data_IF_764190080878
#
_entry.id   IF_764190080878
#
_cell.length_a   1.000
_cell.length_b   1.000
_cell.length_c   1.000
_cell.angle_alpha   90.00
_cell.angle_beta   90.00
_cell.angle_gamma   90.00
#
_symmetry.space_group_name_H-M   'P 1'
#
loop_
_entity.id
_entity.type
_entity.pdbx_description
1 polymer ?
#
# COMPACT_ATOMS: atom_id res chain seq x y z
N UNK A 1 9.58 9.49 -24.40
CA UNK A 1 8.77 9.96 -23.58
C UNK A 1 7.57 8.13 -23.04
N UNK A 2 6.95 7.59 -24.25
CA UNK A 2 6.17 6.53 -23.76
C UNK A 2 6.91 5.37 -23.16
N UNK A 3 8.27 5.38 -23.21
CA UNK A 3 8.74 4.52 -22.86
C UNK A 3 9.14 4.26 -21.27
N UNK A 4 9.40 5.94 -20.44
CA UNK A 4 9.83 6.14 -19.14
C UNK A 4 8.23 5.97 -18.13
N UNK A 5 7.19 6.28 -19.28
CA UNK A 5 5.60 6.28 -18.62
C UNK A 5 5.62 4.58 -18.20
N UNK A 6 5.71 3.76 -19.57
CA UNK A 6 5.65 2.14 -19.19
C UNK A 6 6.47 1.59 -18.23
N UNK A 7 7.56 2.12 -17.97
CA UNK A 7 8.47 1.65 -16.79
C UNK A 7 8.02 1.83 -15.54
N UNK A 8 7.17 3.11 -15.09
CA UNK A 8 6.71 3.73 -14.07
C UNK A 8 5.23 2.58 -13.70
N UNK A 9 4.46 2.64 -14.51
CA UNK A 9 3.40 1.57 -14.55
C UNK A 9 3.48 -0.10 -13.75
N UNK A 10 4.84 -0.30 -14.79
CA UNK A 10 5.23 -1.73 -14.31
C UNK A 10 5.53 -1.87 -13.16
N UNK A 11 7.19 -0.91 -13.20
CA UNK A 11 7.16 -0.52 -11.18
C UNK A 11 6.35 -0.54 -10.16
N UNK A 12 5.25 0.29 -10.70
CA UNK A 12 4.08 0.28 -9.80
C UNK A 12 3.32 -1.06 -9.25
N UNK A 13 2.94 -1.50 -10.70
CA UNK A 13 2.44 -2.75 -10.82
C UNK A 13 3.19 -3.67 -10.02
N UNK A 14 4.64 -3.77 -9.97
CA UNK A 14 4.82 -4.86 -9.05
C UNK A 14 5.31 -4.70 -7.83
N UNK A 15 5.25 -3.43 -7.29
CA UNK A 15 5.50 -3.11 -6.15
C UNK A 15 4.03 -3.29 -5.20
N UNK A 16 2.67 -3.23 -6.09
CA UNK A 16 1.55 -3.38 -5.65
C UNK A 16 1.80 -5.31 -5.30
N UNK A 17 1.84 -5.63 -6.14
CA UNK A 17 1.72 -7.65 -6.04
C UNK A 17 2.71 -7.82 -5.09
N UNK A 18 3.85 -7.45 -5.13
CA UNK A 18 5.05 -7.20 -3.72
C UNK A 18 4.71 -7.33 -2.82
N UNK A 19 4.18 -6.09 -2.63
CA UNK A 19 3.74 -5.95 -1.21
C UNK A 19 2.19 -6.59 -0.93
N UNK A 20 1.72 -7.07 -1.58
CA UNK A 20 0.57 -8.07 -1.09
C UNK A 20 1.10 -9.46 -1.03
N UNK A 21 2.02 -9.65 -1.80
CA UNK A 21 2.65 -11.21 -1.28
C UNK A 21 2.89 -10.84 -0.31
N UNK A 22 4.10 -10.16 0.23
CA UNK A 22 4.12 -10.06 1.26
C UNK A 22 3.19 -10.05 2.67
N UNK A 23 2.19 -9.28 2.59
CA UNK A 23 0.82 -9.67 3.69
C UNK A 23 0.53 -10.85 3.60
N UNK A 24 0.82 -11.64 2.29
CA UNK A 24 0.32 -13.34 2.45
C UNK A 24 1.46 -14.21 3.05
N UNK A 25 2.79 -14.09 2.69
CA UNK A 25 3.80 -14.49 3.11
C UNK A 25 3.97 -14.60 4.67
N UNK A 26 3.39 -14.10 5.75
CA UNK A 26 2.90 -14.59 6.74
C UNK A 26 2.71 -15.53 7.14
N UNK A 27 1.81 -16.40 6.52
CA UNK A 27 1.82 -17.82 6.44
C UNK A 27 2.76 -18.89 5.96
N UNK A 28 3.97 -18.37 5.26
CA UNK A 28 5.13 -19.22 4.16
C UNK A 28 6.16 -18.71 5.60
N UNK A 29 7.56 -19.64 4.92
CA UNK A 29 8.08 -19.38 5.77
C UNK A 29 9.05 -17.99 6.04
N UNK A 30 9.93 -17.77 6.82
CA UNK A 30 10.61 -16.26 7.26
C UNK A 30 11.60 -16.05 6.26
N UNK A 31 12.68 -17.12 5.77
CA UNK A 31 13.40 -16.70 4.49
C UNK A 31 12.58 -16.09 3.44
N UNK A 32 11.45 -16.35 2.23
CA UNK A 32 10.68 -15.87 1.51
C UNK A 32 10.56 -14.38 1.94
N UNK A 33 9.97 -14.36 3.03
CA UNK A 33 9.40 -12.95 3.35
C UNK A 33 10.03 -11.57 3.46
N UNK A 34 11.19 -12.37 4.19
CA UNK A 34 12.37 -10.89 3.92
C UNK A 34 12.99 -10.80 2.77
N UNK A 35 13.37 -11.41 2.41
CA UNK A 35 14.01 -11.18 0.64
C UNK A 35 12.67 -10.72 -0.33
N UNK A 36 11.28 -10.53 0.31
CA UNK A 36 10.38 -9.98 -0.43
C UNK A 36 10.74 -8.92 -0.08
N UNK A 37 10.52 -8.01 1.07
CA UNK A 37 10.88 -7.51 1.91
C UNK A 37 11.85 -6.04 1.30
N UNK A 38 13.15 -7.05 1.01
CA UNK A 38 14.51 -6.62 0.50
C UNK A 38 13.86 -6.08 -0.68
N UNK A 39 13.21 -6.71 -1.74
CA UNK A 39 12.53 -6.82 -2.75
C UNK A 39 11.71 -5.35 -3.28
N UNK A 40 10.81 -5.36 -1.90
CA UNK A 40 10.08 -4.12 -2.09
C UNK A 40 10.75 -2.81 -1.91
N UNK A 41 12.20 -2.76 -0.93
CA UNK A 41 12.34 -1.44 -0.57
C UNK A 41 13.46 -0.77 -1.92
N UNK A 42 13.56 -1.79 -2.33
CA UNK A 42 14.60 -1.59 -3.63
C UNK A 42 13.74 -1.20 -4.82
N UNK A 43 12.42 -2.01 -5.04
CA UNK A 43 11.79 -1.60 -6.02
C UNK A 43 11.01 0.37 -5.59
N UNK A 44 11.20 0.53 -4.03
CA UNK A 44 10.38 1.91 -3.75
C UNK A 44 11.42 2.93 -3.75
N UNK A 45 12.76 2.26 -3.63
CA UNK A 45 13.88 3.29 -3.34
C UNK A 45 13.63 4.08 -5.24
N UNK A 46 13.71 2.76 -6.04
CA UNK A 46 13.66 2.88 -7.45
C UNK A 46 12.63 3.92 -8.14
N UNK A 47 11.29 3.82 -7.45
CA UNK A 47 10.06 4.51 -7.18
C UNK A 47 9.95 5.76 -7.01
N UNK A 48 10.94 6.44 -5.63
CA UNK A 48 11.43 7.68 -5.54
C UNK A 48 11.97 8.23 -6.14
N UNK A 49 13.48 7.55 -6.85
CA UNK A 49 13.80 7.97 -7.62
C UNK A 49 13.46 8.60 -9.25
N UNK A 50 12.22 7.72 -9.68
CA UNK A 50 11.92 7.97 -10.84
C UNK A 50 10.92 9.17 -10.52
N UNK A 51 10.57 9.38 -9.47
CA UNK A 51 9.45 10.60 -8.95
C UNK A 51 9.77 11.56 -8.15
N UNK A 52 10.91 11.98 -8.27
CA UNK A 52 11.75 12.86 -7.38
C UNK A 52 11.49 14.45 -7.69
N UNK A 53 10.90 14.65 -9.05
CA UNK A 53 10.38 15.99 -9.40
C UNK A 53 9.23 16.12 -8.74
N UNK A 54 8.26 15.37 -8.97
CA UNK A 54 7.22 15.24 -8.20
C UNK A 54 7.45 15.76 -6.69
N UNK A 55 7.96 14.63 -6.15
CA UNK A 55 8.47 14.62 -4.11
C UNK A 55 8.68 16.06 -4.42
N UNK A 56 10.31 16.42 -5.09
CA UNK A 56 10.62 17.85 -4.26
C UNK A 56 9.50 18.80 -4.52
N UNK A 57 8.62 18.98 -5.29
CA UNK A 57 7.15 20.26 -5.48
C UNK A 57 5.93 19.67 -4.92
N UNK A 58 5.80 18.73 -3.64
CA UNK A 58 4.96 18.62 -3.06
C UNK A 58 4.80 19.68 -1.96
N UNK A 59 5.57 20.02 -1.34
CA UNK A 59 5.75 21.32 -0.69
C UNK A 59 5.61 22.60 -1.01
N UNK A 60 5.88 22.77 -2.45
CA UNK A 60 6.27 23.81 -3.07
C UNK A 60 4.36 24.54 -3.53
N UNK A 61 3.99 25.53 -3.30
CA UNK A 61 2.92 26.63 -4.24
C UNK A 61 1.63 26.34 -3.12
N UNK A 62 0.42 26.76 -3.53
CA UNK A 62 -0.74 26.74 -2.97
C UNK A 62 -1.45 25.45 -2.76
N UNK A 63 -1.33 25.06 -1.43
CA UNK A 63 -2.42 23.69 -0.76
C UNK A 63 -3.68 23.47 -1.37
N UNK A 64 -3.83 23.24 -2.28
CA UNK A 64 -5.23 22.68 -2.05
C UNK A 64 -5.68 21.26 -1.73
N UNK A 65 -6.90 21.29 -1.42
CA UNK A 65 -7.26 20.13 -0.12
C UNK A 65 -6.68 18.80 -0.27
N UNK A 66 -6.83 18.41 -1.77
CA UNK A 66 -6.35 17.26 -2.47
C UNK A 66 -4.95 16.86 -2.02
N UNK A 67 -3.89 17.97 -2.31
CA UNK A 67 -2.75 17.96 -2.21
C UNK A 67 -2.74 18.30 -0.58
N UNK A 68 -3.11 18.41 0.49
CA UNK A 68 -2.84 18.42 1.86
C UNK A 68 -3.23 16.82 2.13
N UNK A 69 -3.98 16.24 1.71
CA UNK A 69 -4.75 14.95 1.80
C UNK A 69 -3.43 13.82 0.86
N UNK A 70 -2.70 14.27 -0.16
CA UNK A 70 -2.10 13.44 -0.82
C UNK A 70 -0.39 13.48 0.48
N UNK A 71 -0.10 14.63 0.73
CA UNK A 71 0.72 14.96 1.62
C UNK A 71 0.80 14.07 2.94
N UNK A 72 -0.35 14.21 3.62
CA UNK A 72 -0.47 13.72 4.94
C UNK A 72 -0.46 12.02 4.97
N UNK A 73 -1.30 11.61 3.72
CA UNK A 73 -0.69 9.69 3.26
C UNK A 73 0.81 9.68 2.46
N UNK A 74 1.45 10.37 2.19
CA UNK A 74 3.10 10.37 1.85
C UNK A 74 3.76 10.57 3.02
N UNK A 75 3.35 11.38 4.25
CA UNK A 75 4.31 11.42 5.60
C UNK A 75 3.56 10.28 6.14
N UNK A 76 2.99 10.11 6.64
CA UNK A 76 2.65 8.73 7.09
C UNK A 76 2.78 7.58 6.42
N UNK A 77 3.03 7.12 5.23
CA UNK A 77 3.71 6.09 4.67
C UNK A 77 5.33 6.16 4.75
N UNK A 78 5.58 7.21 4.53
CA UNK A 78 7.48 7.53 5.06
C UNK A 78 7.34 7.05 6.69
N UNK A 79 7.00 7.39 7.73
CA UNK A 79 6.98 7.21 8.71
C UNK A 79 6.93 5.56 8.93
N UNK A 80 5.71 5.24 8.08
CA UNK A 80 5.72 3.76 8.07
C UNK A 80 7.14 2.85 7.67
N UNK A 81 7.62 3.19 6.49
CA UNK A 81 8.48 2.87 6.07
C UNK A 81 10.05 2.78 6.93
N UNK A 82 9.89 3.91 7.77
CA UNK A 82 11.41 4.30 8.14
C UNK A 82 10.83 3.10 9.39
N UNK A 83 10.09 3.49 10.10
CA UNK A 83 9.51 2.12 10.98
C UNK A 83 9.57 0.80 10.67
N UNK A 84 9.44 0.28 9.92
CA UNK A 84 9.45 -0.89 9.10
C UNK A 84 11.23 -1.17 8.89
N UNK A 85 11.63 -0.43 8.15
CA UNK A 85 13.46 -0.86 8.09
C UNK A 85 13.96 -1.04 8.98
N UNK A 86 13.60 0.29 10.09
CA UNK A 86 14.21 0.05 11.84
C UNK A 86 14.01 -0.96 12.10
N UNK A 87 12.79 -1.86 12.16
CA UNK A 87 12.30 -2.63 12.71
C UNK A 87 12.65 -4.44 12.29
N UNK A 88 12.47 -4.23 11.00
CA UNK A 88 12.87 -5.55 10.34
C UNK A 88 14.95 -5.68 10.66
N UNK A 89 15.25 -4.63 10.54
CA UNK A 89 17.12 -4.62 10.65
C UNK A 89 17.13 -5.47 11.90
N UNK A 90 16.52 -5.39 12.69
CA UNK A 90 16.35 -6.01 14.28
C UNK A 90 15.87 -7.24 14.24
N UNK A 91 14.84 -7.47 13.93
CA UNK A 91 13.91 -9.11 13.71
C UNK A 91 14.68 -9.75 12.15
N UNK A 92 15.36 -9.46 11.70
CA UNK A 92 16.37 -10.10 9.81
C UNK A 92 17.03 -11.27 10.44
N UNK A 93 16.52 -12.41 10.10
CA UNK A 93 17.57 -13.83 10.28
C UNK A 93 18.64 -14.23 9.14
N UNK A 94 17.64 -13.92 8.14
CA UNK A 94 18.33 -14.18 6.78
C UNK A 94 18.84 -13.32 5.81
N UNK A 95 18.12 -12.20 5.47
CA UNK A 95 18.33 -10.77 4.78
C UNK A 95 19.76 -10.24 5.26
N UNK A 96 19.64 -9.91 6.34
CA UNK A 96 20.48 -9.53 7.29
C UNK A 96 21.44 -10.42 8.28
N UNK A 97 21.44 -11.40 8.27
CA UNK A 97 22.08 -12.24 9.66
C UNK A 97 23.45 -12.00 9.37
N UNK A 98 23.58 -11.49 9.08
CA UNK A 98 25.54 -11.12 8.87
C UNK A 98 25.53 -9.83 9.95
N UNK A 99 24.67 -9.46 10.49
CA UNK A 99 24.59 -7.90 11.53
C UNK A 99 24.57 -8.72 12.97
N UNK A 100 25.17 -8.27 13.93
CA UNK A 100 25.42 -8.32 15.41
C UNK A 100 23.62 -8.05 15.88
N UNK A 101 23.16 -9.70 16.48
CA UNK A 101 22.17 -9.36 17.28
C UNK A 101 21.46 -7.91 18.06
N UNK A 102 21.04 -7.10 17.45
CA UNK A 102 20.42 -5.97 18.28
C UNK A 102 19.68 -6.46 19.31
N UNK A 103 19.87 -5.38 20.61
CA UNK A 103 18.52 -5.85 21.44
C UNK A 103 17.38 -5.21 21.22
N UNK A 104 16.40 -5.59 21.80
CA UNK A 104 14.99 -4.98 21.73
C UNK A 104 14.14 -5.65 20.64
N UNK A 105 13.90 -7.13 20.90
CA UNK A 105 12.91 -7.41 19.59
C UNK A 105 11.50 -7.47 20.35
N UNK A 106 10.96 -7.02 21.36
CA UNK A 106 9.70 -6.54 21.50
C UNK A 106 9.22 -5.37 21.16
N UNK A 107 9.70 -4.33 20.78
CA UNK A 107 9.60 -3.35 20.34
C UNK A 107 9.61 -3.64 18.65
N UNK A 108 10.34 -4.02 18.23
CA UNK A 108 10.81 -4.25 17.12
C UNK A 108 9.05 -4.73 16.42
N UNK A 109 9.12 -5.70 16.66
CA UNK A 109 7.71 -6.78 16.01
C UNK A 109 6.64 -5.94 16.40
N UNK A 110 6.51 -5.16 17.35
CA UNK A 110 5.19 -4.32 17.56
C UNK A 110 5.16 -3.29 16.83
N UNK A 111 6.20 -2.69 16.42
CA UNK A 111 6.66 -1.49 15.41
C UNK A 111 6.49 -2.17 13.94
N UNK A 112 6.89 -3.35 13.82
CA UNK A 112 6.95 -3.82 12.37
C UNK A 112 5.83 -4.39 12.07
N UNK A 113 4.61 -4.83 13.17
CA UNK A 113 3.64 -5.25 12.82
C UNK A 113 2.67 -4.05 12.70
N UNK A 114 2.27 -2.90 12.97
CA UNK A 114 2.00 -1.58 13.07
C UNK A 114 2.25 -1.53 12.09
N UNK A 115 3.92 -0.76 11.35
CA UNK A 115 4.03 -0.24 10.42
C UNK A 115 3.35 -0.79 9.09
N UNK A 116 3.58 -2.42 9.43
CA UNK A 116 3.16 -3.46 8.25
C UNK A 116 1.92 -3.04 7.82
N UNK A 117 1.05 -2.90 8.70
CA UNK A 117 -0.91 -2.89 8.19
C UNK A 117 -0.81 -1.34 8.08
N UNK A 118 -0.48 -0.24 8.45
CA UNK A 118 -0.63 1.36 8.04
C UNK A 118 0.25 0.97 6.55
N UNK A 119 1.53 0.74 6.50
CA UNK A 119 2.25 0.91 4.99
C UNK A 119 1.38 0.19 4.08
N UNK A 120 0.62 -0.81 4.29
CA UNK A 120 -0.02 -1.51 2.85
C UNK A 120 -1.51 -0.87 2.87
N UNK A 121 -2.46 -0.25 3.85
CA UNK A 121 -3.68 0.92 3.89
C UNK A 121 -2.94 2.30 3.08
N UNK A 122 -2.17 2.89 3.68
CA UNK A 122 -1.08 4.16 3.20
C UNK A 122 -0.61 3.87 1.27
N UNK A 123 -0.06 2.68 1.50
CA UNK A 123 0.33 2.66 -0.02
C UNK A 123 -0.77 2.66 -1.28
N UNK A 124 -1.94 1.99 -0.78
CA UNK A 124 -3.07 1.72 -1.87
C UNK A 124 -4.25 2.76 -1.85
N UNK A 125 -4.09 3.70 -0.71
CA UNK A 125 -4.42 4.89 -0.54
C UNK A 125 -3.76 5.53 -1.55
N UNK A 126 -2.44 6.08 -1.16
CA UNK A 126 -1.96 6.93 -2.15
C UNK A 126 -1.77 6.21 -3.56
N UNK A 127 -1.97 4.81 -3.91
CA UNK A 127 -2.32 4.67 -5.42
C UNK A 127 -3.39 4.83 -5.81
N UNK A 128 -4.74 4.87 -5.17
CA UNK A 128 -6.08 5.41 -4.95
C UNK A 128 -6.25 6.98 -5.35
N UNK A 129 -5.47 7.88 -4.74
CA UNK A 129 -5.49 9.19 -5.29
C UNK A 129 -4.78 9.50 -6.45
N UNK A 130 -3.92 8.49 -6.65
CA UNK A 130 -3.10 8.64 -8.19
C UNK A 130 -3.78 8.27 -9.58
N UNK A 131 -4.54 7.32 -8.75
CA UNK A 131 -5.66 6.33 -10.00
C UNK A 131 -6.49 7.56 -10.93
N UNK A 132 -6.42 7.01 -12.24
CA UNK A 132 -6.83 7.58 -13.70
C UNK A 132 -7.43 6.49 -13.98
N UNK A 133 -8.59 6.83 -14.71
CA UNK A 133 -9.45 6.19 -15.71
C UNK A 133 -8.99 6.27 -17.04
N UNK A 134 -8.92 4.64 -18.10
CA UNK A 134 -8.61 5.02 -18.99
C UNK A 134 -9.73 5.79 -20.33
N UNK A 135 -8.88 6.86 -20.61
CA UNK A 135 -9.86 7.95 -21.68
C UNK A 135 -10.76 7.05 -22.78
N UNK A 136 -10.14 6.07 -23.05
CA UNK A 136 -10.31 5.54 -24.35
C UNK A 136 -11.54 3.91 -24.16
N UNK A 137 -12.37 4.27 -23.06
CA UNK A 137 -13.13 2.50 -22.66
C UNK A 137 -14.52 3.49 -23.47
N UNK A 138 -15.49 2.12 -24.17
CA UNK A 138 -16.29 2.49 -24.57
C UNK A 138 -17.65 2.09 -23.09
N UNK A 139 -18.75 3.05 -23.15
CA UNK A 139 -19.90 3.30 -21.97
C UNK A 139 -20.00 2.00 -21.29
N UNK A 140 -19.84 1.41 -21.79
CA UNK A 140 -20.71 -0.30 -21.39
C UNK A 140 -19.11 -0.98 -20.80
N UNK A 141 -18.01 -0.82 -21.43
CA UNK A 141 -16.54 -1.30 -20.55
C UNK A 141 -16.66 -0.57 -19.21
N UNK A 142 -16.81 0.58 -19.19
CA UNK A 142 -16.87 2.23 -17.92
C UNK A 142 -17.65 1.16 -16.74
N UNK A 143 -18.98 0.41 -17.13
CA UNK A 143 -19.87 0.18 -16.29
C UNK A 143 -19.25 -1.52 -15.77
N UNK A 144 -19.09 -2.24 -16.65
CA UNK A 144 -18.58 -3.72 -16.74
C UNK A 144 -17.08 -3.60 -15.57
N UNK A 145 -16.51 -2.68 -15.93
CA UNK A 145 -15.55 -2.39 -14.57
C UNK A 145 -15.57 -1.73 -12.91
N UNK A 146 -16.33 -1.06 -13.57
CA UNK A 146 -16.89 -0.49 -12.07
C UNK A 146 -18.06 -1.83 -11.47
N UNK A 147 -18.60 -2.34 -11.75
CA UNK A 147 -19.41 -3.57 -11.22
C UNK A 147 -18.21 -4.55 -10.87
N UNK A 148 -17.23 -4.91 -11.41
CA UNK A 148 -16.45 -5.69 -11.09
C UNK A 148 -15.35 -5.03 -9.69
N UNK A 149 -15.12 -3.98 -9.99
CA UNK A 149 -14.39 -2.95 -8.73
C UNK A 149 -15.06 -2.95 -7.72
N UNK A 150 -16.34 -3.22 -7.74
CA UNK A 150 -17.38 -2.91 -6.52
C UNK A 150 -17.39 -4.59 -5.95
N UNK A 151 -18.10 -5.76 -7.10
CA UNK A 151 -17.52 -6.97 -5.98
C UNK A 151 -16.83 -7.24 -5.78
N UNK A 152 -15.33 -6.68 -6.25
CA UNK A 152 -14.06 -6.99 -5.26
C UNK A 152 -14.07 -6.36 -3.74
N UNK A 153 -14.07 -4.85 -3.62
CA UNK A 153 -14.35 -4.04 -2.66
C UNK A 153 -15.11 -4.82 -1.88
N UNK A 154 -16.27 -5.07 -2.21
CA UNK A 154 -17.81 -6.22 -0.91
C UNK A 154 -16.66 -7.07 -0.66
N UNK A 155 -16.07 -7.85 -1.51
CA UNK A 155 -15.31 -9.47 -0.79
C UNK A 155 -13.70 -8.52 -0.45
N UNK A 156 -13.56 -6.82 -0.55
CA UNK A 156 -12.42 -6.93 0.06
C UNK A 156 -13.00 -5.77 1.97
N UNK A 157 -14.15 -5.60 1.74
CA UNK A 157 -14.48 -5.39 3.13
C UNK A 157 -14.60 -6.23 3.99
N UNK A 158 -15.74 -7.28 3.68
CA UNK A 158 -15.52 -8.57 3.99
C UNK A 158 -14.29 -9.68 4.83
N UNK A 159 -13.27 -9.63 3.96
CA UNK A 159 -12.06 -10.04 3.93
C UNK A 159 -11.46 -8.84 5.05
N UNK A 160 -11.50 -7.46 5.10
CA UNK A 160 -10.94 -7.02 6.09
C UNK A 160 -11.52 -7.25 7.84
N UNK A 161 -12.57 -8.06 7.97
CA UNK A 161 -13.11 -7.98 8.76
C UNK A 161 -12.58 -9.40 9.39
N UNK A 162 -12.91 -10.29 8.14
CA UNK A 162 -11.85 -11.99 8.47
C UNK A 162 -10.79 -12.01 8.77
N UNK A 163 -9.83 -10.65 8.45
CA UNK A 163 -8.24 -11.42 8.51
C UNK A 163 -8.12 -10.62 10.20
N UNK A 164 -9.01 -9.51 10.79
CA UNK A 164 -9.14 -9.00 11.73
C UNK A 164 -8.15 -7.92 11.59
N UNK A 165 -7.72 -7.17 10.13
CA UNK A 165 -6.93 -5.82 10.14
C UNK A 165 -7.02 -4.66 10.81
N UNK A 166 -8.55 -4.80 11.50
CA UNK A 166 -8.45 -3.21 12.65
C UNK A 166 -7.47 -4.17 14.28
N UNK A 167 -7.40 -4.67 13.89
CA UNK A 167 -6.76 -5.04 15.49
C UNK A 167 -5.18 -4.84 14.96
N UNK A 168 -4.60 -4.92 13.75
CA UNK A 168 -3.09 -4.65 13.94
C UNK A 168 -3.24 -3.27 13.85
N UNK A 169 -4.25 -2.65 12.94
CA UNK A 169 -3.91 -1.12 12.73
C UNK A 169 -3.92 -0.06 14.11
N UNK A 170 -4.76 -0.87 14.96
CA UNK A 170 -4.94 -0.07 16.27
C UNK A 170 -3.74 -0.94 17.01
N UNK A 171 -2.46 -1.71 16.98
CA UNK A 171 -1.38 -2.14 17.67
C UNK A 171 -2.07 -3.33 18.43
N UNK A 172 -3.20 -3.60 18.21
CA UNK A 172 -3.67 -4.60 19.78
C UNK A 172 -3.31 -6.17 19.55
N UNK A 173 -2.08 -6.30 18.23
CA UNK A 173 -2.20 -7.45 17.98
C UNK A 173 -0.49 -7.71 17.99
N UNK A 174 0.77 -7.99 18.36
CA UNK A 174 1.99 -8.29 18.09
C UNK A 174 2.23 -9.26 17.50
N UNK A 175 1.70 -10.19 17.11
CA UNK A 175 1.98 -11.03 16.10
C UNK A 175 0.75 -11.73 15.19
N UNK A 176 1.49 -11.97 13.76
CA UNK A 176 0.76 -12.60 12.77
C UNK A 176 0.40 -14.20 13.14
N UNK A 177 -1.05 -14.04 13.37
CA UNK A 177 -1.29 -15.71 13.31
C UNK A 177 -1.55 -16.44 11.82
N UNK A 178 -0.60 -17.19 11.57
CA UNK A 178 -0.87 -18.20 10.22
C UNK A 178 -1.72 -19.04 10.67
N UNK A 179 -2.67 -18.62 9.79
CA UNK A 179 -3.92 -20.23 9.51
C UNK A 179 -3.53 -20.98 8.35
N UNK A 180 -2.58 -21.91 8.81
CA UNK A 180 -2.21 -22.72 7.65
C UNK A 180 -3.33 -23.50 6.74
N UNK A 181 -4.44 -23.87 7.65
CA UNK A 181 -5.73 -24.31 6.45
C UNK A 181 -5.89 -23.47 5.24
N UNK A 182 -5.83 -21.95 5.31
CA UNK A 182 -6.12 -21.52 4.06
C UNK A 182 -5.35 -21.72 3.41
N UNK A 183 -6.19 -21.62 1.95
CA UNK A 183 -4.87 -21.69 0.91
C UNK A 183 -4.71 -20.27 0.52
N UNK A 184 -2.85 -20.25 -0.04
CA UNK A 184 -2.43 -19.49 -0.45
C UNK A 184 -2.90 -18.57 -1.49
N UNK A 185 -3.71 -19.02 -2.36
CA UNK A 185 -4.67 -18.07 -3.08
C UNK A 185 -5.45 -17.14 -2.82
N UNK A 186 -6.58 -17.98 -1.91
CA UNK A 186 -7.54 -17.46 -1.10
C UNK A 186 -6.73 -16.50 -0.47
N UNK A 187 -5.49 -16.33 0.37
CA UNK A 187 -5.05 -15.73 1.54
C UNK A 187 -4.19 -14.35 0.66
N UNK A 188 -3.84 -14.51 -0.80
CA UNK A 188 -3.50 -13.11 -1.63
C UNK A 188 -5.15 -13.13 -2.30
N UNK A 189 -6.26 -13.49 -2.37
CA UNK A 189 -7.38 -13.00 -3.01
C UNK A 189 -7.74 -12.27 -1.82
N UNK A 190 -8.05 -12.36 -0.48
CA UNK A 190 -8.76 -11.75 0.70
C UNK A 190 -7.77 -10.55 0.23
N UNK A 191 -5.85 -10.29 0.64
CA UNK A 191 -5.43 -9.17 0.82
C UNK A 191 -5.82 -8.27 -0.25
N UNK A 192 -5.60 -8.56 -1.67
CA UNK A 192 -5.80 -7.88 -2.87
C UNK A 192 -7.30 -7.58 -3.16
N UNK A 193 -8.15 -8.05 -2.49
CA UNK A 193 -9.18 -7.66 -2.56
C UNK A 193 -9.26 -5.95 -1.27
N UNK A 194 -8.46 -6.06 -0.04
CA UNK A 194 -8.77 -5.71 0.73
C UNK A 194 -8.15 -4.25 0.07
N UNK A 195 -6.42 -4.65 -0.50
CA UNK A 195 -5.98 -3.47 -1.04
C UNK A 195 -7.00 -2.58 -2.90
N UNK A 196 -7.81 -3.31 -3.34
CA UNK A 196 -9.02 -2.73 -4.44
C UNK A 196 -9.91 -1.79 -3.61
N UNK A 197 -10.69 -2.68 -2.37
CA UNK A 197 -11.17 -1.38 -1.62
C UNK A 197 -10.51 -0.16 -1.39
N UNK A 198 -9.55 -0.52 -0.33
CA UNK A 198 -9.09 1.01 -0.28
C UNK A 198 -8.49 1.63 -1.48
N UNK A 199 -8.21 1.22 -2.35
CA UNK A 199 -7.47 2.13 -3.97
C UNK A 199 -9.11 2.76 -4.15
N UNK A 200 -9.98 2.24 -4.04
CA UNK A 200 -11.27 2.73 -4.70
C UNK A 200 -12.10 3.85 -3.43
N UNK A 201 -12.06 3.31 -2.55
CA UNK A 201 -12.02 4.50 -1.55
C UNK A 201 -11.40 5.44 -1.75
N UNK A 202 -10.29 5.45 -2.18
CA UNK A 202 -9.28 6.79 -1.93
C UNK A 202 -9.29 7.25 -3.27
N UNK A 203 -9.69 6.98 -4.28
CA UNK A 203 -10.53 7.11 -5.74
C UNK A 203 -11.49 8.16 -6.02
N UNK A 204 -12.00 7.62 -4.96
CA UNK A 204 -13.60 8.32 -4.53
C UNK A 204 -13.79 9.66 -4.10
N UNK A 205 -12.69 9.40 -2.95
CA UNK A 205 -12.07 10.71 -2.01
C UNK A 205 -11.64 11.99 -3.18
N UNK A 206 -10.77 11.60 -3.78
CA UNK A 206 -10.17 12.01 -4.72
C UNK A 206 -10.74 13.11 -5.76
N UNK A 207 -11.85 12.35 -6.44
CA UNK A 207 -13.02 12.44 -7.17
C UNK A 207 -13.93 13.68 -6.31
N UNK A 208 -14.62 13.66 -5.19
CA UNK A 208 -15.39 13.99 -4.37
C UNK A 208 -14.40 15.79 -4.23
N UNK A 209 -13.51 15.76 -3.73
CA UNK A 209 -12.45 17.08 -3.70
C UNK A 209 -12.09 17.46 -4.76
N UNK A 210 -12.09 17.03 -6.05
CA UNK A 210 -12.15 17.66 -7.30
C UNK A 210 -13.45 18.59 -7.65
N UNK A 211 -14.45 17.56 -7.27
CA UNK A 211 -15.79 18.52 -7.83
C UNK A 211 -16.22 19.33 -6.92
N UNK A 212 -15.88 19.51 -5.67
CA UNK A 212 -16.09 20.68 -4.27
C UNK A 212 -15.60 22.24 -5.13
N UNK A 213 -13.95 21.67 -5.22
CA UNK A 213 -13.00 22.57 -5.71
C UNK A 213 -13.26 23.53 -7.00
N UNK A 214 -14.55 22.66 -8.13
CA UNK A 214 -14.90 23.21 -9.26
C UNK A 214 -15.80 24.47 -9.43
N UNK A 215 -17.12 23.76 -8.46
CA UNK A 215 -17.87 24.53 -7.87
C UNK A 215 -18.15 26.09 -7.33
N UNK A 216 -16.78 25.95 -6.62
CA UNK A 216 -16.10 27.16 -5.58
C UNK A 216 -15.51 28.12 -6.37
N UNK A 217 -15.11 27.53 -7.63
CA UNK A 217 -14.67 28.63 -8.73
C UNK A 217 -15.40 29.40 -9.52
N UNK A 218 -16.81 28.64 -9.80
CA UNK A 218 -17.88 29.50 -10.70
C UNK A 218 -18.93 30.24 -10.02
N UNK A 219 -18.79 30.61 -8.49
CA UNK A 219 -19.02 31.40 -7.78
C UNK A 219 -18.42 32.98 -7.12
#
# INVERSE_FOLDING_TARGET
>A
MKVKKAVKVVLDIAMALVLVAIMTTALVQEAPHEWLGVTLFVLMAIHIVLNRKWLASIFRGRHSALRIVQIVVIVGLAGCIIGQFASSLVLSKHAFGFLPAFPGAGWARSVHMLCSYWAFVLAFAHAGLHARAPKNMAPWQKWAVRIIIAAVACFGAFSFAQLGLWQYLTGQVQFAFADYSVPLALAFARYASVAVLVAGVFHYVRRGIASIGKTRSRD
#
